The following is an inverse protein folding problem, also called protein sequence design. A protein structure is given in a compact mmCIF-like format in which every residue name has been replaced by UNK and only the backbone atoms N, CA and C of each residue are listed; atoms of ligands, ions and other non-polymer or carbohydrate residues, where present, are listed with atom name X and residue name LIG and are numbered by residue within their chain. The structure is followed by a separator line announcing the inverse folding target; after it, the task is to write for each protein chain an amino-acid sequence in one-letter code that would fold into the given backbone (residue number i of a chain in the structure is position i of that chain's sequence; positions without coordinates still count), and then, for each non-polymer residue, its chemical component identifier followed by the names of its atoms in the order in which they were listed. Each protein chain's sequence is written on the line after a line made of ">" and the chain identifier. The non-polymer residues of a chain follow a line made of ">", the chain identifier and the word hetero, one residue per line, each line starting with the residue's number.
data_IF_944813080049
#
_entry.id   IF_944813080049
#
_cell.length_a   1.000
_cell.length_b   1.000
_cell.length_c   1.000
_cell.angle_alpha   90.00
_cell.angle_beta   90.00
_cell.angle_gamma   90.00
#
_symmetry.space_group_name_H-M   'P 1'
#
loop_
_entity.id
_entity.type
_entity.pdbx_description
1 polymer ?
#
# COMPACT_ATOMS: atom_id res chain seq x y z
N UNK A 1 -8.42 -25.86 -3.18
CA UNK A 1 -7.73 -25.46 -4.35
C UNK A 1 -7.27 -24.16 -3.83
N UNK A 2 -5.76 -23.65 -3.53
CA UNK A 2 -5.23 -21.98 -3.60
C UNK A 2 -5.86 -21.53 -4.69
N UNK A 3 -6.54 -20.34 -4.30
CA UNK A 3 -7.17 -19.21 -5.67
C UNK A 3 -5.58 -18.55 -5.28
N UNK A 4 -5.36 -18.14 -6.26
CA UNK A 4 -4.76 -17.19 -6.73
C UNK A 4 -4.71 -16.10 -7.31
N UNK A 5 -4.05 -15.12 -6.38
CA UNK A 5 -4.32 -13.36 -6.65
C UNK A 5 -3.41 -13.11 -7.79
N UNK A 6 -3.62 -12.53 -8.65
CA UNK A 6 -3.24 -12.61 -9.64
C UNK A 6 -1.24 -12.04 -9.42
N UNK A 7 -0.42 -12.49 -9.33
CA UNK A 7 1.05 -12.15 -8.77
C UNK A 7 1.10 -11.15 -9.79
N UNK A 8 0.84 -9.42 -9.32
CA UNK A 8 1.80 -8.72 -10.11
C UNK A 8 3.43 -8.98 -10.80
N UNK A 9 3.32 -8.69 -11.46
CA UNK A 9 5.00 -8.43 -11.96
C UNK A 9 5.87 -7.49 -12.05
N UNK A 10 6.69 -7.64 -11.38
CA UNK A 10 7.75 -6.24 -10.91
C UNK A 10 7.13 -4.94 -10.25
N UNK A 11 6.27 -5.30 -9.64
CA UNK A 11 5.37 -4.49 -8.69
C UNK A 11 6.49 -3.85 -7.56
N UNK A 12 7.57 -3.88 -7.30
CA UNK A 12 8.55 -3.28 -5.97
C UNK A 12 10.39 -3.49 -7.20
N UNK A 13 11.19 -2.91 -6.73
CA UNK A 13 12.64 -3.01 -6.74
C UNK A 13 13.29 -3.33 -5.58
N UNK A 14 14.38 -4.08 -5.84
CA UNK A 14 15.42 -4.10 -4.38
C UNK A 14 16.62 -3.38 -4.97
N UNK A 15 16.95 -2.15 -4.40
CA UNK A 15 18.04 -1.05 -5.18
C UNK A 15 19.32 -1.21 -3.80
N UNK A 16 20.29 -1.28 -3.99
CA UNK A 16 21.55 -1.08 -3.26
C UNK A 16 21.91 0.10 -2.84
N UNK A 17 22.73 0.41 -1.99
CA UNK A 17 23.26 1.58 -1.88
C UNK A 17 24.29 1.36 -0.82
N UNK A 18 25.23 2.86 -0.44
CA UNK A 18 26.33 2.29 0.41
C UNK A 18 26.10 2.24 1.64
N UNK A 19 26.57 2.03 2.93
CA UNK A 19 26.03 2.16 4.16
C UNK A 19 26.48 3.80 4.71
N UNK A 20 25.64 4.24 5.28
CA UNK A 20 25.73 5.93 6.19
C UNK A 20 25.56 5.10 7.29
N UNK A 21 25.91 5.49 8.59
CA UNK A 21 25.68 5.67 10.19
C UNK A 21 25.14 6.37 10.57
N UNK A 22 24.51 7.52 9.60
CA UNK A 22 24.11 8.77 9.93
C UNK A 22 22.42 8.75 9.31
N UNK A 23 22.49 7.26 9.69
CA UNK A 23 20.76 6.99 8.88
C UNK A 23 20.36 7.20 7.65
N UNK A 24 21.33 7.37 6.69
CA UNK A 24 20.89 8.06 5.58
C UNK A 24 20.45 9.49 4.98
N UNK A 25 20.31 9.83 6.94
CA UNK A 25 20.03 11.79 6.81
C UNK A 25 21.09 12.92 6.96
N UNK A 26 22.57 12.39 7.01
CA UNK A 26 23.45 13.47 6.82
C UNK A 26 24.60 12.66 6.39
N UNK A 27 25.67 13.67 6.60
CA UNK A 27 26.92 13.12 5.52
C UNK A 27 27.39 12.36 6.48
N UNK A 28 28.25 11.11 5.36
CA UNK A 28 28.81 10.09 6.26
C UNK A 28 30.12 10.32 6.88
N UNK A 29 30.50 9.62 8.03
CA UNK A 29 31.88 9.28 8.94
C UNK A 29 32.85 9.06 7.66
N UNK A 30 33.98 9.30 8.06
CA UNK A 30 35.27 9.13 7.48
C UNK A 30 35.32 7.31 7.73
N UNK A 31 34.61 6.53 8.89
CA UNK A 31 35.16 5.33 8.50
C UNK A 31 33.88 4.44 7.62
N UNK A 32 32.73 5.44 7.73
CA UNK A 32 31.65 4.78 6.18
C UNK A 32 32.50 4.77 4.99
N UNK A 33 32.98 6.22 4.74
CA UNK A 33 33.41 6.45 3.90
C UNK A 33 34.54 5.25 3.20
N UNK A 34 35.72 5.08 4.15
CA UNK A 34 36.90 3.90 4.02
C UNK A 34 36.12 2.68 3.71
N UNK A 35 35.38 2.01 5.00
CA UNK A 35 34.54 0.85 4.78
C UNK A 35 33.36 0.97 3.64
N UNK A 36 33.58 2.07 2.47
CA UNK A 36 32.16 1.22 1.54
C UNK A 36 32.92 0.40 0.49
N UNK A 37 31.82 -0.16 0.06
CA UNK A 37 32.56 -1.26 -0.65
C UNK A 37 31.45 -0.92 -2.50
N UNK A 38 32.04 0.37 -2.52
CA UNK A 38 31.53 1.60 -4.21
C UNK A 38 32.82 2.14 -4.23
N UNK A 39 33.45 1.73 -5.27
CA UNK A 39 34.48 2.37 -6.36
C UNK A 39 34.22 3.84 -5.92
N UNK A 40 33.63 4.84 -5.99
CA UNK A 40 33.16 6.60 -6.24
C UNK A 40 33.04 6.56 -5.10
N UNK A 41 33.11 5.95 -4.22
CA UNK A 41 32.93 6.46 -2.44
C UNK A 41 34.29 6.42 -2.15
N UNK A 42 34.72 5.46 -2.36
CA UNK A 42 36.78 5.58 -1.72
C UNK A 42 37.08 6.49 -2.95
N UNK A 43 36.92 6.41 -3.98
CA UNK A 43 37.73 7.62 -5.12
C UNK A 43 37.10 9.33 -4.77
N UNK A 44 36.48 9.61 -4.24
CA UNK A 44 35.71 11.00 -4.25
C UNK A 44 35.39 11.12 -2.56
N UNK A 45 35.46 10.58 -2.08
CA UNK A 45 35.11 10.58 -0.75
C UNK A 45 33.76 10.73 -0.05
N UNK A 46 32.62 10.84 -1.46
CA UNK A 46 31.78 11.22 -1.26
C UNK A 46 30.30 10.35 -1.43
N UNK A 47 29.30 10.30 -0.89
CA UNK A 47 28.43 9.59 -0.87
C UNK A 47 27.26 9.87 -0.96
N UNK A 48 27.01 9.84 -2.68
CA UNK A 48 25.53 10.35 -3.08
C UNK A 48 23.96 10.17 -2.77
N UNK A 49 24.45 9.03 -1.62
CA UNK A 49 22.90 8.42 -1.46
C UNK A 49 22.60 8.85 0.12
N UNK A 50 23.42 9.58 1.00
CA UNK A 50 23.76 10.50 2.48
C UNK A 50 22.10 10.80 2.06
N UNK A 51 21.80 11.81 1.52
CA UNK A 51 20.08 11.88 2.05
C UNK A 51 18.90 11.19 1.87
N UNK A 52 18.83 10.23 1.37
CA UNK A 52 17.82 8.97 1.11
C UNK A 52 16.37 9.12 2.10
N UNK A 53 17.12 9.09 3.52
CA UNK A 53 15.85 9.28 4.66
C UNK A 53 16.46 10.54 5.27
N UNK A 54 16.82 11.79 4.77
CA UNK A 54 16.72 12.95 5.36
C UNK A 54 15.67 13.91 4.98
N UNK A 55 14.61 13.29 4.33
CA UNK A 55 13.27 14.23 4.40
C UNK A 55 12.49 15.11 5.82
N UNK A 56 12.70 14.27 6.49
CA UNK A 56 12.54 15.15 7.67
C UNK A 56 13.25 15.99 8.33
N UNK A 57 14.34 16.61 7.94
CA UNK A 57 15.08 17.29 8.12
C UNK A 57 15.63 18.38 7.34
N UNK A 58 15.34 17.82 5.95
CA UNK A 58 15.84 19.29 4.77
C UNK A 58 14.48 19.14 4.07
N UNK A 59 14.61 20.44 3.34
CA UNK A 59 13.21 21.19 2.51
C UNK A 59 13.24 20.16 1.65
N UNK A 60 11.66 19.67 1.40
CA UNK A 60 11.46 18.94 -0.23
C UNK A 60 11.32 20.04 -1.44
N UNK A 61 11.46 20.06 -2.51
CA UNK A 61 11.09 20.71 -3.64
C UNK A 61 9.84 21.07 -3.71
N UNK A 62 10.23 22.45 -4.61
CA UNK A 62 8.74 23.45 -4.95
C UNK A 62 7.51 22.27 -5.11
N UNK A 63 7.59 21.50 -5.82
CA UNK A 63 6.44 20.78 -6.65
C UNK A 63 6.16 19.52 -5.35
N UNK A 64 6.50 19.72 -4.24
CA UNK A 64 6.57 18.62 -2.79
C UNK A 64 7.13 17.51 -2.75
N UNK A 65 8.26 17.17 -3.58
CA UNK A 65 8.59 15.71 -3.91
C UNK A 65 10.27 15.88 -3.14
N UNK A 66 10.56 15.42 -1.98
CA UNK A 66 11.85 15.04 -1.51
C UNK A 66 12.81 13.61 -2.52
N UNK A 67 13.85 14.26 -3.05
CA UNK A 67 14.69 13.73 -3.95
C UNK A 67 15.41 12.50 -3.09
N UNK A 68 15.93 11.07 -3.66
CA UNK A 68 16.63 10.39 -3.34
C UNK A 68 17.62 10.03 -4.39
N UNK A 69 18.49 9.37 -4.00
CA UNK A 69 19.47 8.40 -4.94
C UNK A 69 19.99 7.17 -4.18
N UNK A 70 20.31 6.35 -5.44
CA UNK A 70 21.32 5.33 -5.64
C UNK A 70 21.70 4.79 -6.95
N UNK A 71 22.82 4.08 -6.42
CA UNK A 71 23.71 4.25 -7.87
C UNK A 71 23.23 2.88 -8.85
N UNK A 72 21.94 2.07 -8.46
CA UNK A 72 21.61 1.16 -9.10
C UNK A 72 20.87 1.38 -10.21
N UNK A 73 20.24 3.00 -9.90
CA UNK A 73 18.87 3.53 -11.40
C UNK A 73 20.17 4.63 -12.12
N UNK A 74 21.96 4.49 -12.04
CA UNK A 74 21.71 5.19 -12.98
C UNK A 74 22.02 4.91 -13.66
N UNK A 75 21.76 3.17 -14.51
CA UNK A 75 21.48 2.76 -15.61
C UNK A 75 19.87 2.29 -15.03
N UNK A 76 18.61 3.30 -15.75
CA UNK A 76 17.40 3.29 -15.23
C UNK A 76 16.86 2.28 -15.76
N UNK A 77 15.49 1.42 -15.34
CA UNK A 77 14.78 -0.13 -15.40
C UNK A 77 14.60 0.13 -16.62
N UNK A 78 13.47 -0.58 -16.94
CA UNK A 78 13.08 -0.98 -18.31
C UNK A 78 11.51 -0.35 -18.10
N UNK A 79 11.16 0.75 -18.99
CA UNK A 79 10.16 1.37 -18.97
C UNK A 79 8.85 0.23 -18.78
N UNK A 80 9.43 -0.43 -19.93
CA UNK A 80 7.71 -1.55 -19.89
C UNK A 80 8.00 -2.38 -18.70
N UNK A 81 8.87 -2.97 -18.39
CA UNK A 81 8.81 -3.51 -17.22
C UNK A 81 8.84 -2.89 -16.10
N UNK A 82 8.86 -1.58 -15.78
CA UNK A 82 8.56 -0.43 -14.48
C UNK A 82 7.45 0.47 -14.55
N UNK A 83 6.98 -0.37 -15.58
CA UNK A 83 4.92 0.60 -15.22
C UNK A 83 4.37 0.34 -13.87
N UNK A 84 4.80 -0.84 -13.71
CA UNK A 84 4.15 -1.08 -12.13
C UNK A 84 4.81 -1.45 -10.68
N UNK A 85 5.85 -0.45 -11.09
CA UNK A 85 6.77 -0.48 -9.71
C UNK A 85 5.92 0.96 -8.92
N UNK A 86 5.64 0.48 -6.99
CA UNK A 86 4.75 0.89 -6.64
C UNK A 86 5.66 1.33 -5.25
N UNK A 87 6.86 0.48 -5.14
CA UNK A 87 7.62 0.70 -4.19
C UNK A 87 9.38 0.46 -4.45
N UNK A 88 10.04 1.57 -3.82
CA UNK A 88 11.60 1.24 -4.13
C UNK A 88 12.02 0.46 -2.86
N UNK A 89 12.73 -0.43 -2.47
CA UNK A 89 13.44 -0.65 -1.53
C UNK A 89 15.19 -0.49 -1.42
N UNK A 90 15.58 -0.35 -0.18
CA UNK A 90 17.02 0.22 -0.49
C UNK A 90 17.86 -1.00 0.53
N UNK A 91 18.18 -1.43 0.17
CA UNK A 91 19.22 -2.14 0.64
C UNK A 91 21.08 -1.55 0.65
N UNK A 92 21.39 -1.79 2.10
CA UNK A 92 22.69 -1.71 2.69
C UNK A 92 23.46 -2.56 3.03
N UNK A 93 24.90 -2.25 3.42
CA UNK A 93 25.53 -3.45 3.42
C UNK A 93 26.30 -2.86 5.18
N UNK A 94 26.12 -3.34 6.35
CA UNK A 94 26.67 -2.64 8.12
C UNK A 94 27.27 -3.52 7.97
N UNK A 95 28.78 -2.43 7.64
CA UNK A 95 30.36 -3.10 8.04
C UNK A 95 30.39 -3.16 9.37
N UNK A 96 29.45 -2.78 10.41
CA UNK A 96 30.14 -2.42 11.96
C UNK A 96 29.50 -4.00 11.94
N UNK A 97 28.47 -4.25 11.66
CA UNK A 97 27.79 -5.71 11.95
C UNK A 97 28.48 -6.23 11.01
N UNK A 98 29.45 -6.52 11.03
CA UNK A 98 29.89 -7.65 9.97
C UNK A 98 29.76 -7.92 8.52
N UNK A 99 29.72 -6.87 7.98
CA UNK A 99 28.87 -6.44 6.77
C UNK A 99 27.43 -7.37 6.54
N UNK A 100 26.22 -7.51 7.82
CA UNK A 100 25.18 -7.94 7.64
C UNK A 100 24.44 -7.31 6.49
N UNK A 101 24.13 -7.85 5.39
CA UNK A 101 22.92 -7.25 4.77
C UNK A 101 21.31 -6.63 5.05
N UNK A 102 21.08 -5.18 4.86
CA UNK A 102 19.81 -4.81 5.70
C UNK A 102 19.04 -4.06 4.48
N UNK A 103 17.73 -4.51 4.22
CA UNK A 103 17.03 -3.29 3.67
C UNK A 103 16.35 -2.52 5.06
N UNK A 104 17.26 -1.15 4.98
CA UNK A 104 16.75 0.01 5.42
C UNK A 104 15.83 0.89 5.67
N UNK A 105 14.47 0.63 4.86
CA UNK A 105 13.67 1.77 4.24
C UNK A 105 13.38 1.54 2.84
N UNK A 106 12.11 2.36 2.03
CA UNK A 106 11.73 2.46 1.04
C UNK A 106 11.10 4.06 0.70
N UNK A 107 11.05 4.15 -0.91
CA UNK A 107 10.31 5.23 -1.36
C UNK A 107 9.43 4.16 -2.39
N UNK A 108 7.65 4.53 -1.22
CA UNK A 108 6.64 4.51 -1.93
C UNK A 108 5.82 5.24 -2.73
N UNK A 109 5.41 5.29 -3.72
CA UNK A 109 4.98 5.68 -4.75
C UNK A 109 5.99 6.56 -5.88
N UNK A 110 7.42 6.02 -6.10
CA UNK A 110 7.85 6.95 -6.66
C UNK A 110 8.39 7.44 -8.06
N UNK A 111 8.72 8.56 -8.69
CA UNK A 111 9.16 8.61 -9.50
C UNK A 111 10.60 8.71 -9.75
N UNK A 112 11.15 7.69 -10.67
CA UNK A 112 12.03 7.49 -10.94
C UNK A 112 12.31 7.23 -12.48
N UNK A 113 13.60 6.76 -12.96
CA UNK A 113 14.04 6.74 -14.54
C UNK A 113 14.69 8.03 -15.11
N UNK A 114 14.60 9.27 -14.16
CA UNK A 114 15.33 10.37 -15.09
C UNK A 114 16.01 11.08 -13.94
N UNK A 115 16.59 12.02 -14.34
CA UNK A 115 17.52 12.90 -13.15
C UNK A 115 16.60 13.89 -12.60
N UNK A 116 16.49 14.36 -11.62
CA UNK A 116 16.06 15.33 -10.43
C UNK A 116 17.05 16.23 -9.90
N UNK A 117 17.16 17.52 -10.45
CA UNK A 117 17.87 18.18 -10.11
C UNK A 117 17.26 19.02 -8.44
N UNK A 118 18.14 19.20 -7.34
CA UNK A 118 17.57 20.46 -6.21
C UNK A 118 17.26 21.81 -6.64
N UNK A 119 16.30 22.13 -6.22
CA UNK A 119 16.46 23.04 -6.08
C UNK A 119 15.65 24.47 -4.87
N UNK A 120 15.60 23.56 -4.30
CA UNK A 120 15.09 23.61 -2.92
C UNK A 120 16.83 24.86 -2.30
N UNK A 121 16.41 25.56 -1.02
CA UNK A 121 17.08 25.94 -0.73
C UNK A 121 17.48 25.86 0.63
N UNK A 122 18.98 24.94 0.46
CA UNK A 122 19.72 24.47 1.68
C UNK A 122 21.32 24.08 1.31
N UNK A 123 22.15 24.59 2.66
CA UNK A 123 23.25 24.63 1.83
C UNK A 123 23.85 23.56 1.91
N UNK A 124 23.31 22.35 2.32
CA UNK A 124 23.58 20.66 1.84
C UNK A 124 23.24 20.32 0.82
N UNK A 125 22.40 21.25 -0.30
CA UNK A 125 21.65 20.53 -1.30
C UNK A 125 23.03 21.46 -2.68
N UNK A 126 23.98 22.29 -1.85
CA UNK A 126 25.00 22.81 -2.72
C UNK A 126 26.20 21.47 -3.04
N UNK A 127 26.41 20.53 -2.26
CA UNK A 127 26.89 19.11 -2.03
C UNK A 127 25.99 18.06 -2.67
N UNK A 128 24.50 17.96 -2.45
CA UNK A 128 23.92 16.99 -2.85
C UNK A 128 22.50 17.17 -3.90
N UNK A 129 23.17 17.87 -4.86
CA UNK A 129 22.34 19.26 -5.82
C UNK A 129 21.37 17.96 -6.59
N UNK A 130 21.49 16.74 -6.83
CA UNK A 130 20.67 16.02 -7.65
C UNK A 130 20.54 14.84 -7.32
N UNK A 131 19.34 13.87 -7.53
CA UNK A 131 19.14 12.10 -7.85
C UNK A 131 18.21 11.75 -8.62
N UNK A 132 18.06 10.37 -9.13
CA UNK A 132 17.77 9.43 -9.59
C UNK A 132 16.19 8.74 -8.99
N UNK A 133 15.49 8.99 -7.66
CA UNK A 133 14.49 9.01 -7.81
C UNK A 133 13.95 10.15 -6.39
N UNK A 134 12.55 10.05 -6.38
CA UNK A 134 11.93 11.13 -5.68
C UNK A 134 10.58 10.40 -5.24
N UNK A 135 9.90 11.02 -4.48
CA UNK A 135 8.70 10.34 -3.75
C UNK A 135 8.20 11.44 -2.88
N UNK A 136 6.52 11.67 -2.47
CA UNK A 136 6.34 12.68 -1.44
C UNK A 136 6.55 12.08 0.15
N UNK A 137 7.56 13.57 1.06
CA UNK A 137 7.98 13.11 2.06
C UNK A 137 7.37 12.09 2.73
N UNK A 138 5.86 11.74 2.78
CA UNK A 138 4.98 10.93 3.94
C UNK A 138 5.15 9.56 3.37
N UNK A 139 5.55 9.43 1.97
CA UNK A 139 5.46 7.88 1.26
C UNK A 139 7.38 7.26 1.29
N UNK A 140 8.21 7.90 2.06
CA UNK A 140 9.30 7.93 2.16
C UNK A 140 9.70 7.45 3.69
N UNK A 141 9.87 5.98 3.57
CA UNK A 141 10.05 5.14 5.11
C UNK A 141 11.14 4.86 5.27
N UNK A 142 11.51 5.43 6.71
CA UNK A 142 13.25 4.90 7.41
C UNK A 142 12.62 3.68 8.18
N UNK A 143 13.26 2.39 8.22
CA UNK A 143 13.33 1.81 9.24
C UNK A 143 14.19 1.80 10.53
N UNK A 144 13.40 2.09 11.36
CA UNK A 144 14.31 1.87 12.96
C UNK A 144 14.75 0.57 13.14
N UNK A 145 14.07 -0.57 12.67
CA UNK A 145 14.62 -1.60 12.89
C UNK A 145 14.98 -2.17 11.82
N UNK A 146 15.71 -2.11 10.60
CA UNK A 146 15.99 -2.92 9.21
C UNK A 146 15.66 -4.25 9.37
N UNK A 147 14.96 -4.77 8.15
CA UNK A 147 14.82 -5.95 7.66
C UNK A 147 16.25 -7.03 7.64
N UNK A 148 16.80 -7.43 8.56
CA UNK A 148 17.98 -7.94 8.09
C UNK A 148 17.91 -9.53 6.76
N UNK A 149 18.57 -9.60 6.15
CA UNK A 149 18.67 -10.95 4.80
C UNK A 149 19.47 -11.34 4.40
N UNK A 150 19.18 -12.54 4.18
CA UNK A 150 20.63 -12.93 3.64
C UNK A 150 20.12 -14.26 2.37
N UNK A 151 20.63 -15.07 1.89
CA UNK A 151 20.39 -15.52 0.93
C UNK A 151 19.60 -16.74 1.30
N UNK A 152 19.54 -16.96 2.74
CA UNK A 152 18.73 -18.40 2.97
C UNK A 152 17.63 -17.77 3.72
N UNK A 153 17.36 -16.45 4.12
CA UNK A 153 16.36 -15.51 4.77
C UNK A 153 15.72 -15.16 3.29
N UNK A 154 16.11 -15.13 2.42
CA UNK A 154 14.71 -14.24 1.39
C UNK A 154 13.84 -15.46 0.96
N UNK A 155 15.33 -16.72 1.23
CA UNK A 155 14.14 -17.63 0.25
C UNK A 155 13.22 -18.00 1.21
N UNK A 156 13.50 -18.23 2.67
CA UNK A 156 12.59 -18.87 3.54
C UNK A 156 11.40 -17.73 3.56
N UNK A 157 11.58 -16.62 3.93
CA UNK A 157 10.50 -16.06 3.88
C UNK A 157 9.78 -14.93 2.59
N UNK A 158 10.62 -15.39 1.12
CA UNK A 158 9.75 -14.86 0.19
C UNK A 158 9.79 -13.84 -0.17
N UNK A 159 11.29 -12.97 0.32
CA UNK A 159 11.47 -11.43 -0.23
C UNK A 159 11.80 -11.32 -1.59
N UNK A 160 12.24 -12.31 -2.09
CA UNK A 160 12.57 -11.90 -3.40
C UNK A 160 12.62 -13.10 -4.56
N UNK A 161 11.75 -13.40 -5.78
CA UNK A 161 11.82 -14.49 -6.58
C UNK A 161 12.49 -15.23 -6.50
N UNK A 162 12.03 -16.89 -6.74
CA UNK A 162 12.84 -17.73 -6.74
C UNK A 162 14.27 -18.13 -7.52
N UNK A 163 14.39 -17.45 -8.29
CA UNK A 163 15.40 -17.48 -9.36
C UNK A 163 16.21 -16.13 -8.60
N UNK A 164 16.07 -15.81 -7.87
CA UNK A 164 17.31 -14.38 -7.49
C UNK A 164 17.67 -14.55 -6.29
N UNK A 165 19.08 -13.94 -6.51
CA UNK A 165 20.18 -13.49 -5.22
C UNK A 165 20.16 -12.12 -4.92
N UNK A 166 20.34 -12.07 -3.45
CA UNK A 166 20.26 -10.42 -3.03
C UNK A 166 22.48 -10.05 -3.74
N UNK A 167 22.22 -9.05 -4.10
CA UNK A 167 23.58 -8.49 -4.29
C UNK A 167 24.49 -8.64 -5.48
N UNK A 168 23.11 -9.23 -6.44
CA UNK A 168 24.00 -9.10 -7.88
C UNK A 168 24.20 -8.05 -8.33
N UNK A 169 24.66 -7.58 -9.75
CA UNK A 169 25.28 -6.88 -9.96
C UNK A 169 23.71 -6.06 -10.79
N UNK A 170 23.33 -5.04 -9.93
CA UNK A 170 22.39 -4.21 -10.20
C UNK A 170 21.00 -4.09 -9.34
N UNK A 171 19.71 -3.93 -9.92
CA UNK A 171 18.87 -4.04 -8.62
C UNK A 171 17.77 -5.33 -9.25
N UNK A 172 17.05 -5.60 -8.39
CA UNK A 172 16.11 -6.77 -8.47
C UNK A 172 14.70 -6.27 -8.56
N UNK A 173 13.93 -6.72 -9.45
CA UNK A 173 12.82 -6.60 -9.35
C UNK A 173 11.75 -7.87 -8.59
N UNK A 174 10.81 -7.34 -7.62
CA UNK A 174 9.81 -7.55 -7.04
C UNK A 174 8.66 -7.98 -7.72
N UNK A 175 7.83 -8.58 -7.23
CA UNK A 175 6.58 -9.14 -7.69
C UNK A 175 5.68 -8.78 -6.41
N UNK A 176 4.44 -8.50 -6.49
CA UNK A 176 3.24 -8.18 -5.07
C UNK A 176 3.54 -9.05 -4.28
N UNK A 177 3.95 -10.11 -4.13
CA UNK A 177 3.80 -11.32 -3.22
C UNK A 177 5.38 -10.73 -2.32
N UNK A 178 6.41 -10.29 -2.99
CA UNK A 178 7.34 -10.07 -2.31
C UNK A 178 7.12 -8.93 -1.82
N UNK A 179 6.69 -7.69 -2.65
CA UNK A 179 6.64 -6.73 -1.66
C UNK A 179 5.79 -6.76 -0.68
N UNK A 180 4.72 -7.58 -0.73
CA UNK A 180 4.06 -7.72 0.48
C UNK A 180 4.91 -8.30 1.80
N UNK A 181 5.84 -9.56 1.13
CA UNK A 181 6.14 -9.91 2.66
C UNK A 181 7.15 -9.47 3.55
N UNK A 182 7.89 -7.91 2.54
CA UNK A 182 8.30 -7.00 2.88
C UNK A 182 8.05 -6.32 3.54
N UNK A 183 6.76 -5.45 3.17
CA UNK A 183 6.20 -4.46 4.18
C UNK A 183 5.49 -5.12 5.18
N UNK A 184 4.98 -6.44 5.22
CA UNK A 184 4.24 -7.04 6.50
C UNK A 184 6.05 -7.43 7.50
N UNK A 185 6.83 -7.47 7.14
CA UNK A 185 8.08 -7.88 7.48
C UNK A 185 8.64 -6.66 8.46
N UNK A 186 8.38 -5.12 7.43
CA UNK A 186 8.74 -3.74 8.09
C UNK A 186 7.62 -3.51 9.27
N UNK A 187 6.76 -4.01 8.85
CA UNK A 187 5.91 -3.38 10.22
C UNK A 187 5.87 -4.19 11.40
N UNK A 188 5.91 -5.68 11.24
CA UNK A 188 6.34 -6.11 12.57
C UNK A 188 7.15 -5.80 13.38
N UNK A 189 8.48 -5.27 12.49
CA UNK A 189 9.73 -4.84 13.25
C UNK A 189 9.65 -3.39 13.65
N UNK A 190 8.87 -2.57 13.10
CA UNK A 190 8.81 -1.25 13.05
C UNK A 190 6.87 -0.95 13.82
N UNK A 191 6.50 -1.20 14.80
CA UNK A 191 5.30 -1.62 14.87
C UNK A 191 4.66 -0.04 15.56
N UNK A 192 5.58 0.82 15.91
CA UNK A 192 5.57 2.19 15.82
C UNK A 192 5.51 3.25 15.41
N UNK A 193 6.05 2.93 14.04
CA UNK A 193 6.11 3.53 12.71
C UNK A 193 4.78 4.52 12.40
N UNK A 194 4.77 5.85 12.86
CA UNK A 194 3.19 6.42 11.84
C UNK A 194 3.12 5.70 10.58
N UNK A 195 4.31 6.52 9.88
CA UNK A 195 4.58 6.30 8.57
C UNK A 195 4.19 5.43 7.81
N UNK A 196 4.96 4.36 8.41
CA UNK A 196 5.00 3.01 8.07
C UNK A 196 3.04 2.56 7.54
N UNK A 197 2.10 3.01 8.98
CA UNK A 197 0.99 2.22 9.20
C UNK A 197 0.12 3.21 8.16
N UNK A 198 0.08 4.49 7.83
CA UNK A 198 -0.46 5.26 7.22
C UNK A 198 -0.01 5.11 5.71
N UNK A 199 1.32 4.64 5.28
CA UNK A 199 1.74 3.99 3.76
C UNK A 199 0.84 3.08 3.53
N UNK A 200 0.81 1.95 4.55
CA UNK A 200 -0.30 0.24 4.02
C UNK A 200 -1.16 0.50 3.86
N UNK A 201 -1.95 1.85 4.91
CA UNK A 201 -3.49 2.18 4.68
C UNK A 201 -3.90 2.82 3.13
N UNK A 202 -2.86 3.17 2.41
CA UNK A 202 -3.19 3.71 1.13
C UNK A 202 -2.43 2.71 0.63
N UNK A 203 -1.47 1.98 0.57
CA UNK A 203 -1.21 1.17 -0.44
C UNK A 203 -1.82 -0.42 0.03
N UNK A 204 -2.99 -0.24 -0.76
CA UNK A 204 -3.95 -1.80 0.17
C UNK A 204 -2.43 -3.44 -1.14
N UNK A 205 -2.16 -3.93 0.33
CA UNK A 205 -1.29 -4.56 -0.01
C UNK A 205 -2.47 -6.03 -0.40
N UNK A 206 -2.25 -6.35 -1.83
CA UNK A 206 -3.53 -7.36 -2.67
C UNK A 206 -2.85 -8.79 -1.29
N UNK A 207 -3.75 -8.49 -0.26
CA UNK A 207 -3.14 -10.12 0.69
C UNK A 207 -4.57 -10.65 0.55
N UNK A 208 -4.74 -11.89 0.31
CA UNK A 208 -6.41 -12.40 0.83
C UNK A 208 -6.19 -12.76 1.93
N UNK A 209 -6.40 -12.13 2.40
CA UNK A 209 -7.16 -12.26 3.93
C UNK A 209 -7.98 -13.99 4.04
N UNK A 210 -7.13 -15.23 3.99
CA UNK A 210 -7.44 -16.56 3.69
C UNK A 210 -6.79 -17.37 5.23
N UNK A 211 -7.69 -17.23 6.70
CA UNK A 211 -7.17 -17.77 6.82
C UNK A 211 -6.21 -17.48 8.21
N UNK A 212 -6.27 -17.36 9.48
CA UNK A 212 -5.55 -16.62 10.58
C UNK A 212 -5.78 -15.50 10.78
N UNK A 213 -6.24 -14.81 11.14
CA UNK A 213 -6.67 -14.22 13.00
C UNK A 213 -5.30 -14.69 13.98
N UNK A 214 -4.46 -13.73 13.01
CA UNK A 214 -3.24 -13.02 14.80
C UNK A 214 -3.02 -11.47 13.92
N UNK A 215 -3.14 -10.59 14.60
CA UNK A 215 -2.90 -9.47 14.90
C UNK A 215 -3.92 -7.98 14.16
N UNK A 216 -4.65 -8.33 14.65
CA UNK A 216 -5.67 -6.98 14.51
C UNK A 216 -6.77 -6.39 15.19
N UNK A 217 -6.94 -8.12 16.10
CA UNK A 217 -7.70 -7.05 17.93
C UNK A 217 -6.60 -6.82 18.88
N UNK A 218 -5.53 -7.10 18.82
CA UNK A 218 -4.52 -6.32 19.72
C UNK A 218 -4.29 -5.04 19.12
N UNK A 219 -4.45 -4.85 18.16
CA UNK A 219 -4.37 -3.75 17.60
C UNK A 219 -5.22 -2.50 17.50
N UNK A 220 -6.55 -3.25 17.67
CA UNK A 220 -7.69 -1.86 17.72
C UNK A 220 -7.05 -1.39 18.97
N UNK A 221 -7.34 -2.64 20.58
CA UNK A 221 -7.24 -2.53 21.73
C UNK A 221 -5.85 -0.81 22.06
N UNK A 222 -4.89 -1.26 21.70
CA UNK A 222 -3.65 0.06 21.38
C UNK A 222 -3.81 1.32 20.87
N UNK A 223 -4.77 1.32 19.74
CA UNK A 223 -5.14 2.16 18.91
C UNK A 223 -6.32 3.06 19.70
N UNK A 224 -7.22 2.63 20.46
CA UNK A 224 -8.06 3.17 21.32
C UNK A 224 -7.28 3.75 22.38
N UNK A 225 -6.36 3.48 23.68
CA UNK A 225 -5.95 4.10 24.57
C UNK A 225 -4.59 4.87 24.81
N UNK A 226 -4.60 5.66 23.33
CA UNK A 226 -3.16 6.24 23.01
C UNK A 226 -3.62 7.90 22.95
N UNK A 227 -4.41 8.07 22.49
CA UNK A 227 -4.86 9.96 22.06
C UNK A 227 -6.32 10.45 22.78
N UNK A 228 -6.94 9.77 23.14
CA UNK A 228 -8.35 10.09 22.86
C UNK A 228 -9.20 10.02 24.40
N UNK A 229 -8.35 9.70 25.51
CA UNK A 229 -8.98 9.44 26.91
C UNK A 229 -8.86 10.89 27.25
N UNK A 230 -8.70 12.05 27.05
CA UNK A 230 -9.07 13.27 27.92
C UNK A 230 -9.69 14.34 26.94
N UNK A 231 -10.62 14.89 27.36
CA UNK A 231 -11.79 16.04 26.69
C UNK A 231 -10.17 17.22 26.31
N UNK A 232 -9.24 17.72 26.74
CA UNK A 232 -7.89 18.14 27.04
C UNK A 232 -7.56 17.63 25.41
N UNK A 233 -7.06 16.59 25.17
CA UNK A 233 -6.29 15.94 23.53
C UNK A 233 -7.44 15.90 22.53
N UNK A 234 -8.96 16.11 22.88
CA UNK A 234 -9.88 15.95 22.21
C UNK A 234 -9.79 18.06 21.19
N UNK A 235 -9.69 18.20 22.89
CA UNK A 235 -9.82 20.15 22.16
C UNK A 235 -8.44 21.02 21.54
N UNK A 236 -7.39 20.46 21.76
CA UNK A 236 -6.08 20.51 21.24
C UNK A 236 -5.99 19.94 19.69
N UNK A 237 -6.50 19.11 19.55
CA UNK A 237 -7.30 18.35 18.02
C UNK A 237 -8.10 19.17 17.50
N UNK A 238 -8.84 19.83 18.51
CA UNK A 238 -10.05 20.46 17.54
C UNK A 238 -9.10 22.38 16.93
N UNK A 239 -8.35 22.68 18.33
CA UNK A 239 -7.84 24.08 17.98
C UNK A 239 -6.74 23.86 16.59
N UNK A 240 -6.15 22.46 16.24
CA UNK A 240 -4.89 21.81 14.95
C UNK A 240 -5.77 22.05 14.04
N UNK A 241 -7.18 21.40 14.26
CA UNK A 241 -8.38 21.38 12.57
C UNK A 241 -8.71 22.59 12.35
N UNK A 242 -9.01 23.13 13.18
CA UNK A 242 -9.88 24.52 13.03
C UNK A 242 -8.92 25.58 12.20
N UNK A 243 -7.99 25.82 12.48
CA UNK A 243 -6.95 26.49 11.16
C UNK A 243 -6.59 26.22 10.00
N UNK A 244 -6.71 24.69 9.62
CA UNK A 244 -6.92 24.11 8.23
C UNK A 244 -7.96 24.20 7.30
N UNK A 245 -7.44 24.62 5.80
CA UNK A 245 -8.06 24.76 5.29
C UNK A 245 -8.22 23.78 4.62
N UNK A 246 -9.12 23.02 4.02
CA UNK A 246 -9.73 21.79 3.42
C UNK A 246 -8.89 21.93 2.13
N UNK A 247 -7.78 21.03 2.14
CA UNK A 247 -7.18 20.49 0.13
C UNK A 247 -8.24 19.98 -0.24
N UNK A 248 -8.42 20.23 -1.23
CA UNK A 248 -8.80 19.01 -1.95
C UNK A 248 -8.11 18.36 -2.81
N UNK A 249 -8.32 17.18 -2.43
CA UNK A 249 -6.87 16.68 -3.05
C UNK A 249 -7.93 15.39 -3.81
N UNK A 250 -7.31 15.70 -5.16
CA UNK A 250 -7.61 15.12 -6.26
C UNK A 250 -7.40 13.06 -6.56
N UNK A 251 -8.03 12.65 -5.95
CA UNK A 251 -7.77 10.56 -6.06
C UNK A 251 -8.05 10.67 -7.79
N UNK A 252 -7.02 10.13 -8.23
CA UNK A 252 -6.98 9.48 -9.29
C UNK A 252 -7.14 8.23 -9.04
N UNK A 253 -7.93 7.53 -8.93
CA UNK A 253 -8.47 6.01 -8.90
C UNK A 253 -8.15 5.70 -10.30
N UNK A 254 -6.88 4.52 -10.56
CA UNK A 254 -6.90 3.65 -11.57
C UNK A 254 -8.32 2.76 -11.36
N UNK A 255 -8.71 3.01 -12.55
CA UNK A 255 -10.35 2.29 -12.71
C UNK A 255 -9.83 0.96 -13.48
N UNK A 256 -9.82 -0.11 -12.79
CA UNK A 256 -10.43 -1.26 -13.56
C UNK A 256 -11.89 -1.21 -14.28
N UNK A 257 -12.15 -1.31 -15.46
CA UNK A 257 -13.52 -1.51 -16.09
C UNK A 257 -14.03 -2.51 -15.73
N UNK A 258 -14.89 -1.61 -14.66
CA UNK A 258 -16.32 -2.81 -14.41
C UNK A 258 -17.87 -1.83 -14.41
N UNK A 259 -17.87 -0.97 -15.39
CA UNK A 259 -18.56 0.20 -15.82
C UNK A 259 -19.78 -0.53 -16.09
N UNK A 260 -19.87 -1.37 -17.43
CA UNK A 260 -21.10 -1.86 -18.37
C UNK A 260 -22.10 -2.37 -17.38
N UNK A 261 -22.00 -3.40 -16.77
CA UNK A 261 -22.32 -4.08 -16.08
C UNK A 261 -23.08 -4.06 -14.66
N UNK A 262 -22.49 -3.63 -13.70
CA UNK A 262 -22.90 -3.09 -12.42
C UNK A 262 -23.99 -2.09 -12.82
N UNK A 263 -23.64 -0.64 -13.55
CA UNK A 263 -24.52 0.09 -13.73
C UNK A 263 -25.76 -0.39 -14.49
N UNK A 264 -25.74 -1.52 -15.27
CA UNK A 264 -27.38 -2.13 -16.17
C UNK A 264 -27.75 -2.79 -14.77
N UNK A 265 -27.15 -3.60 -13.94
CA UNK A 265 -28.02 -4.43 -12.66
C UNK A 265 -28.27 -3.05 -11.96
N UNK A 266 -27.53 -2.19 -11.70
CA UNK A 266 -27.97 -1.07 -10.89
C UNK A 266 -29.75 -0.36 -11.25
N UNK A 267 -29.37 -0.44 -12.62
CA UNK A 267 -31.34 -0.23 -13.18
C UNK A 267 -31.94 -1.51 -13.57
N UNK A 268 -31.60 -2.76 -13.68
CA UNK A 268 -32.72 -3.69 -13.77
C UNK A 268 -33.24 -4.13 -12.40
N UNK A 269 -32.55 -3.76 -11.11
CA UNK A 269 -33.02 -3.71 -9.56
C UNK A 269 -33.78 -2.40 -9.55
N UNK A 270 -33.91 -1.62 -10.62
CA UNK A 270 -34.70 -0.61 -9.80
C UNK A 270 -33.95 0.41 -8.85
N UNK A 271 -33.24 0.41 -8.89
CA UNK A 271 -31.47 1.26 -7.70
C UNK A 271 -32.44 0.83 -6.37
N UNK A 272 -33.03 -0.51 -5.96
CA UNK A 272 -33.41 -1.03 -4.86
C UNK A 272 -32.21 -1.66 -3.94
N UNK A 273 -32.40 -1.81 -2.73
CA UNK A 273 -31.22 -2.59 -1.82
C UNK A 273 -32.16 -3.65 -1.42
N UNK A 274 -32.01 -4.84 -2.24
CA UNK A 274 -32.61 -6.09 -2.29
C UNK A 274 -32.70 -7.18 -0.87
N UNK A 275 -31.65 -6.71 0.34
CA UNK A 275 -32.13 -6.97 1.52
C UNK A 275 -33.25 -6.37 2.05
N UNK A 276 -33.08 -5.05 2.09
CA UNK A 276 -33.89 -4.02 2.56
C UNK A 276 -35.71 -4.45 2.39
N UNK A 277 -35.67 -4.87 1.07
CA UNK A 277 -36.59 -5.11 0.19
C UNK A 277 -37.16 -6.41 0.86
N UNK A 278 -36.51 -7.26 1.18
CA UNK A 278 -36.82 -8.76 1.79
C UNK A 278 -36.99 -8.98 2.93
N UNK A 279 -36.38 -7.58 3.81
CA UNK A 279 -36.81 -7.39 4.91
C UNK A 279 -38.04 -6.46 5.34
N UNK A 280 -38.75 -6.00 4.28
CA UNK A 280 -39.82 -5.00 4.65
C UNK A 280 -39.46 -3.41 4.66
N UNK A 281 -38.57 -3.47 4.72
CA UNK A 281 -37.62 -2.18 4.82
C UNK A 281 -37.90 -1.29 3.70
N UNK A 282 -37.50 0.49 3.91
CA UNK A 282 -37.69 0.67 2.60
C UNK A 282 -36.14 0.49 1.60
N UNK A 283 -36.45 0.31 0.64
CA UNK A 283 -35.49 -0.03 -0.36
C UNK A 283 -34.40 0.65 -0.63
N UNK A 284 -34.74 2.15 -0.89
CA UNK A 284 -34.35 3.31 -1.58
C UNK A 284 -33.37 3.87 -0.55
N UNK A 285 -32.23 4.62 -0.72
CA UNK A 285 -31.51 5.53 0.11
C UNK A 285 -31.64 6.94 -0.88
N UNK A 286 -30.38 7.56 -0.45
CA UNK A 286 -30.37 8.93 -0.56
C UNK A 286 -30.56 9.19 -2.40
N UNK A 287 -31.20 10.10 -2.86
CA UNK A 287 -30.95 10.57 -4.34
C UNK A 287 -29.44 10.93 -4.62
N UNK A 288 -28.75 10.73 -5.43
CA UNK A 288 -27.79 11.64 -6.25
C UNK A 288 -28.03 12.47 -6.99
N UNK A 289 -27.30 13.53 -7.33
CA UNK A 289 -27.74 14.83 -8.36
C UNK A 289 -27.92 14.34 -9.90
N UNK A 290 -28.07 13.03 -10.11
CA UNK A 290 -28.68 12.67 -11.08
C UNK A 290 -29.87 12.34 -11.08
N UNK A 291 -30.58 11.98 -9.90
CA UNK A 291 -32.10 11.63 -9.39
C UNK A 291 -32.21 10.31 -9.32
N UNK A 292 -31.09 9.34 -9.61
CA UNK A 292 -31.45 7.88 -9.35
C UNK A 292 -30.66 8.01 -7.77
N UNK A 293 -31.58 6.85 -6.77
CA UNK A 293 -31.32 6.41 -5.60
C UNK A 293 -29.73 5.78 -5.62
N UNK A 294 -29.27 6.48 -4.57
CA UNK A 294 -27.63 5.60 -4.27
C UNK A 294 -27.89 4.03 -3.92
N UNK A 295 -27.12 3.28 -4.72
CA UNK A 295 -27.39 1.89 -4.45
C UNK A 295 -25.75 1.15 -4.80
N UNK A 296 -25.26 0.26 -4.23
CA UNK A 296 -24.16 -0.05 -4.75
C UNK A 296 -24.43 -1.87 -4.90
N UNK A 297 -23.51 -2.21 -5.92
CA UNK A 297 -23.64 -3.98 -6.38
C UNK A 297 -22.04 -4.19 -5.73
N UNK A 298 -22.62 -5.77 -5.07
CA UNK A 298 -22.33 -6.49 -3.91
C UNK A 298 -22.14 -7.99 -5.29
N UNK A 299 -20.94 -8.67 -4.78
CA UNK A 299 -20.80 -9.79 -5.83
C UNK A 299 -21.28 -10.80 -4.40
N UNK A 300 -22.52 -11.41 -4.45
CA UNK A 300 -23.06 -12.56 -3.69
C UNK A 300 -22.22 -13.79 -3.07
N UNK A 301 -21.90 -14.12 -4.39
CA UNK A 301 -20.24 -14.94 -3.96
C UNK A 301 -19.56 -14.50 -4.05
N UNK A 302 -18.49 -14.27 -3.12
CA UNK A 302 -17.10 -13.41 -4.01
C UNK A 302 -16.53 -13.72 -5.18
N UNK A 303 -16.36 -12.58 -6.06
CA UNK A 303 -15.46 -13.14 -7.24
C UNK A 303 -13.84 -14.25 -6.66
N UNK A 304 -13.83 -13.80 -5.61
CA UNK A 304 -12.53 -14.54 -5.34
C UNK A 304 -12.78 -16.31 -4.77
N UNK A 305 -13.84 -16.73 -5.29
CA UNK A 305 -14.08 -18.03 -5.45
C UNK A 305 -13.79 -18.89 -7.16
N UNK A 306 -13.51 -17.95 -7.86
CA UNK A 306 -13.69 -18.52 -9.42
C UNK A 306 -14.04 -19.63 -9.91
N UNK A 307 -15.49 -19.20 -9.06
CA UNK A 307 -16.30 -20.77 -9.59
C UNK A 307 -16.64 -19.91 -11.28
N UNK A 308 -17.27 -20.73 -12.29
CA UNK A 308 -17.99 -20.40 -13.75
C UNK A 308 -19.10 -19.88 -13.11
N UNK A 309 -19.59 -18.52 -13.70
CA UNK A 309 -20.48 -17.44 -13.35
C UNK A 309 -20.79 -16.50 -12.13
N UNK A 310 -19.42 -16.44 -11.36
CA UNK A 310 -19.41 -15.35 -10.09
C UNK A 310 -19.35 -14.33 -11.26
N UNK A 311 -18.69 -13.74 -12.25
CA UNK A 311 -19.01 -12.65 -12.83
C UNK A 311 -19.82 -12.42 -13.43
N UNK A 312 -20.99 -13.33 -13.63
CA UNK A 312 -22.08 -13.46 -14.09
C UNK A 312 -23.31 -12.18 -12.94
N UNK A 313 -24.22 -11.57 -13.94
CA UNK A 313 -25.40 -11.04 -13.18
C UNK A 313 -25.88 -12.04 -12.36
N UNK A 314 -26.36 -13.29 -12.41
CA UNK A 314 -26.86 -14.00 -11.44
C UNK A 314 -25.96 -13.92 -10.18
N UNK A 315 -24.74 -13.62 -10.01
CA UNK A 315 -24.02 -13.30 -8.57
C UNK A 315 -23.78 -12.14 -8.11
N UNK A 316 -24.80 -11.03 -8.47
CA UNK A 316 -24.65 -9.66 -7.71
C UNK A 316 -25.88 -9.54 -7.55
N UNK A 317 -25.88 -8.61 -6.40
CA UNK A 317 -26.91 -8.29 -5.73
C UNK A 317 -26.58 -6.77 -5.28
N UNK A 318 -27.99 -6.04 -5.39
CA UNK A 318 -27.63 -4.24 -5.07
C UNK A 318 -28.12 -4.64 -3.48
N UNK A 319 -27.07 -3.79 -2.48
CA UNK A 319 -27.41 -3.23 -1.61
C UNK A 319 -27.26 -1.70 -1.27
N UNK A 320 -28.24 -0.88 0.04
CA UNK A 320 -27.47 0.32 0.07
C UNK A 320 -26.10 -0.05 1.05
N UNK A 321 -25.88 1.04 1.22
CA UNK A 321 -24.43 1.48 1.94
C UNK A 321 -24.11 0.69 3.13
N UNK A 322 -24.99 0.54 4.31
CA UNK A 322 -25.58 -0.10 5.66
C UNK A 322 -25.71 -1.63 5.12
N UNK A 323 -26.01 -2.01 4.38
CA UNK A 323 -26.43 -3.58 4.14
C UNK A 323 -25.44 -4.26 3.27
N UNK A 324 -24.41 -3.19 2.94
CA UNK A 324 -23.21 -3.46 1.62
C UNK A 324 -22.06 -3.87 3.00
N UNK A 325 -21.85 -2.64 3.56
CA UNK A 325 -20.93 -3.08 5.15
C UNK A 325 -21.55 -3.90 5.97
N UNK A 326 -22.74 -4.45 5.73
CA UNK A 326 -23.02 -5.73 6.83
C UNK A 326 -22.93 -6.87 6.40
N UNK A 327 -22.93 -6.89 5.21
CA UNK A 327 -22.62 -8.33 4.24
C UNK A 327 -20.95 -8.44 4.17
N UNK A 328 -20.25 -7.35 4.56
CA UNK A 328 -18.91 -7.47 4.65
C UNK A 328 -18.29 -7.51 6.37
N UNK A 329 -19.27 -7.38 6.93
CA UNK A 329 -18.88 -6.93 8.92
C UNK A 329 -19.37 -7.03 9.75
N UNK A 330 -20.72 -7.50 9.24
CA UNK A 330 -21.99 -7.58 10.81
C UNK A 330 -22.18 -9.25 10.54
N UNK A 331 -23.22 -9.32 11.46
CA UNK A 331 -23.74 -10.92 11.51
C UNK A 331 -24.41 -11.63 10.39
N UNK A 332 -23.95 -11.88 9.30
CA UNK A 332 -24.61 -11.76 7.78
C UNK A 332 -23.88 -13.65 7.32
N UNK A 333 -24.23 -14.66 6.75
CA UNK A 333 -23.87 -15.87 6.53
C UNK A 333 -24.83 -16.07 5.06
N UNK A 334 -23.99 -16.20 3.94
CA UNK A 334 -24.67 -17.21 2.92
C UNK A 334 -25.17 -18.52 3.43
N UNK A 335 -26.18 -18.93 3.07
CA UNK A 335 -26.81 -20.28 3.32
C UNK A 335 -26.77 -21.00 2.42
N UNK A 336 -27.21 -20.30 0.92
CA UNK A 336 -27.57 -21.43 -0.14
C UNK A 336 -27.52 -19.96 -1.37
N UNK A 337 -26.17 -20.37 -2.73
CA UNK A 337 -26.49 -19.88 -3.98
C UNK A 337 -27.22 -20.77 -5.20
N UNK A 338 -28.06 -19.96 -5.67
CA UNK A 338 -29.44 -20.51 -6.54
C UNK A 338 -28.43 -19.74 -7.83
N UNK A 339 -29.00 -20.36 -9.05
CA UNK A 339 -28.80 -18.98 -10.01
C UNK A 339 -30.44 -18.43 -9.80
N UNK A 340 -31.62 -19.08 -9.17
CA UNK A 340 -32.76 -18.75 -9.15
C UNK A 340 -32.78 -17.22 -8.15
N UNK A 341 -31.96 -17.66 -6.76
CA UNK A 341 -31.67 -17.26 -5.15
C UNK A 341 -30.96 -17.26 -4.39
N UNK A 342 -30.59 -16.81 -3.81
CA UNK A 342 -29.40 -15.96 -2.60
C UNK A 342 -30.66 -16.66 -1.57
N UNK A 343 -30.01 -17.26 -0.45
CA UNK A 343 -30.42 -17.12 1.01
C UNK A 343 -29.35 -16.86 2.01
N UNK A 344 -29.77 -15.65 2.44
CA UNK A 344 -29.00 -15.03 3.57
C UNK A 344 -29.69 -15.41 5.09
N UNK A 345 -28.53 -15.61 6.40
CA UNK A 345 -28.81 -15.06 7.64
C UNK A 345 -28.37 -14.21 8.05
N UNK A 346 -29.17 -13.23 8.29
CA UNK A 346 -29.02 -11.74 8.68
C UNK A 346 -29.39 -11.21 10.14
N UNK A 347 -28.07 -11.21 11.05
CA UNK A 347 -28.27 -11.15 12.69
C UNK A 347 -29.77 -12.10 13.06
N UNK A 348 -29.44 -13.18 12.63
CA UNK A 348 -30.28 -14.93 13.05
C UNK A 348 -31.90 -14.97 11.93
N UNK A 349 -31.89 -13.84 11.44
CA UNK A 349 -33.14 -14.09 10.34
C UNK A 349 -32.31 -15.21 8.95
N UNK A 350 -33.14 -16.00 8.52
CA UNK A 350 -33.29 -16.57 7.52
C UNK A 350 -33.93 -15.34 5.83
N UNK A 351 -33.49 -14.74 5.10
CA UNK A 351 -34.21 -14.27 4.11
C UNK A 351 -33.48 -15.22 2.83
N UNK A 352 -34.60 -15.16 1.76
CA UNK A 352 -34.13 -15.76 0.48
C UNK A 352 -34.66 -14.12 -0.78
N UNK A 353 -34.14 -14.20 -1.47
CA UNK A 353 -33.49 -13.20 -2.44
C UNK A 353 -33.53 -13.68 -3.67
N UNK A 354 -34.30 -13.09 -4.90
CA UNK A 354 -34.23 -13.58 -6.28
C UNK A 354 -33.52 -12.67 -6.76
N UNK A 355 -32.98 -13.47 -7.48
CA UNK A 355 -31.35 -13.24 -8.75
C UNK A 355 -31.95 -11.97 -9.86
N UNK A 356 -30.82 -11.49 -10.06
CA UNK A 356 -31.35 -10.38 -11.06
C UNK A 356 -31.31 -11.21 -12.70
N UNK A 357 -32.64 -11.34 -13.15
CA UNK A 357 -32.84 -12.15 -14.06
C UNK A 357 -32.63 -10.90 -15.51
N UNK A 358 -31.62 -11.52 -16.38
CA UNK A 358 -31.90 -10.59 -18.02
C UNK A 358 -33.02 -11.36 -18.83
N UNK A 359 -33.59 -10.56 -19.46
CA UNK A 359 -34.84 -10.81 -19.79
C UNK A 359 -34.73 -11.18 -21.79
#
# INVERSE_FOLDING_TARGET
>A
MKTDNPIIENYGILASMSWNSNKWANEPTIQDLKASKYGYVKDKSYMHESLNFGHEIYPAEANGYFIGYTPMLNRPPDIEKSKHVEIIFLLSSDYANGNRKSIVGFYGFPYFGDWFERTADHSIYKKYDSGNIQALPEDIIYFEKPIVIDNDIVKKEAFLPTDKLISQQGFNYLNSDNVHNLVIKALQLNPTNKKLKLFVQKFPLLVQTSNEVFELQDFYQVVGDSTADTVDGITELEKLMNKQTPNVKTRISNYIERGAIANKVKKLAGYKCLICEAMGLPPFSFKKPNGNPYIETHHVEPISTLKKGVLSINNLITVCANHHSQLHYGNSEIIENTSTSFKFKIDGRILEIKTIRLI
#
